data_IF_035601241181
#
_entry.id   IF_035601241181
#
_cell.length_a   1.000
_cell.length_b   1.000
_cell.length_c   1.000
_cell.angle_alpha   90.00
_cell.angle_beta   90.00
_cell.angle_gamma   90.00
#
_symmetry.space_group_name_H-M   'P 1'
#
loop_
_entity.id
_entity.type
_entity.pdbx_description
1 polymer ?
#
# COMPACT_ATOMS: atom_id res chain seq x y z
N UNK A 1 20.49 7.77 2.97
CA UNK A 1 20.46 6.70 1.90
C UNK A 1 20.63 7.15 0.56
N UNK A 2 21.05 6.84 -0.64
CA UNK A 2 21.49 7.24 -2.05
C UNK A 2 19.94 7.03 -2.38
N UNK A 3 19.27 7.84 -3.72
CA UNK A 3 17.87 8.21 -3.69
C UNK A 3 17.32 6.35 -4.54
N UNK A 4 18.44 6.13 -5.60
CA UNK A 4 18.32 5.00 -6.01
C UNK A 4 18.54 3.47 -4.81
N UNK A 5 18.95 3.73 -4.08
CA UNK A 5 19.32 2.60 -3.06
C UNK A 5 17.60 2.63 -2.22
N UNK A 6 17.49 3.54 -1.96
CA UNK A 6 16.10 4.31 -1.37
C UNK A 6 14.92 3.34 -2.31
N UNK A 7 15.06 3.51 -3.44
CA UNK A 7 13.92 3.14 -4.31
C UNK A 7 13.87 1.53 -4.60
N UNK A 8 15.25 1.23 -4.53
CA UNK A 8 15.42 -0.73 -4.84
C UNK A 8 14.57 -0.58 -3.65
N UNK A 9 14.67 -0.43 -2.49
CA UNK A 9 14.34 -0.93 -1.25
C UNK A 9 13.00 -0.67 -0.72
N UNK A 10 12.57 0.57 -1.21
CA UNK A 10 11.53 0.70 -0.85
C UNK A 10 10.12 0.55 -1.77
N UNK A 11 10.71 0.16 -3.04
CA UNK A 11 10.07 0.50 -4.15
C UNK A 11 9.07 1.46 -4.42
N UNK A 12 9.38 3.08 -4.22
CA UNK A 12 9.04 4.44 -4.39
C UNK A 12 10.13 5.04 -4.43
N UNK A 13 9.94 6.30 -5.44
CA UNK A 13 10.49 7.26 -5.13
C UNK A 13 10.11 8.17 -3.80
N UNK A 14 11.30 8.89 -3.63
CA UNK A 14 11.30 9.56 -2.36
C UNK A 14 10.08 10.42 -2.16
N UNK A 15 10.07 11.21 -3.80
CA UNK A 15 8.82 12.22 -3.62
C UNK A 15 7.22 11.68 -3.13
N UNK A 16 7.20 10.46 -3.99
CA UNK A 16 5.81 9.64 -3.25
C UNK A 16 5.49 9.07 -2.03
N UNK A 17 6.79 9.03 -1.42
CA UNK A 17 7.12 8.45 -0.05
C UNK A 17 6.08 9.71 0.98
N UNK A 18 7.30 10.80 0.69
CA UNK A 18 6.58 12.02 1.11
C UNK A 18 5.03 12.41 0.81
N UNK A 19 4.79 12.01 -0.14
CA UNK A 19 3.03 12.17 -0.33
C UNK A 19 2.55 11.32 0.30
N UNK A 20 2.51 10.04 0.83
CA UNK A 20 1.99 9.12 1.49
C UNK A 20 2.08 10.14 3.10
N UNK A 21 3.36 10.35 3.56
CA UNK A 21 3.10 11.06 4.81
C UNK A 21 2.36 12.39 5.25
N UNK A 22 1.99 12.95 3.86
CA UNK A 22 1.50 14.42 4.13
C UNK A 22 -0.08 14.05 3.35
N UNK A 23 -0.30 12.98 3.16
CA UNK A 23 -1.85 12.42 3.23
C UNK A 23 -2.59 11.92 4.10
N UNK A 24 -1.59 11.13 5.31
CA UNK A 24 -1.69 10.43 6.34
C UNK A 24 -0.74 10.98 7.58
N UNK A 25 -1.35 12.40 7.99
CA UNK A 25 -0.12 12.83 9.00
C UNK A 25 -0.18 12.21 10.30
N UNK A 26 -1.12 11.01 10.91
CA UNK A 26 -0.70 10.62 12.29
C UNK A 26 0.08 9.80 11.63
N UNK A 27 0.77 9.29 10.78
CA UNK A 27 2.10 8.40 10.99
C UNK A 27 3.46 9.49 10.84
N UNK A 28 3.51 10.95 10.92
CA UNK A 28 4.51 11.78 11.00
C UNK A 28 4.12 12.02 12.92
N UNK A 29 3.23 11.89 13.37
CA UNK A 29 2.81 12.37 15.11
C UNK A 29 2.92 10.68 15.31
N UNK A 30 3.36 9.75 14.95
CA UNK A 30 3.56 8.63 15.80
C UNK A 30 5.12 8.37 15.49
N UNK A 31 5.42 7.96 17.25
CA UNK A 31 6.95 7.69 17.08
C UNK A 31 6.97 6.51 16.45
N UNK A 32 8.35 6.86 15.41
CA UNK A 32 9.48 5.92 14.52
C UNK A 32 7.92 5.64 13.18
N UNK A 33 7.48 6.31 13.23
CA UNK A 33 5.82 6.55 12.34
C UNK A 33 6.95 6.01 10.58
N UNK A 34 7.75 7.34 10.74
CA UNK A 34 8.13 7.14 9.32
C UNK A 34 9.17 6.17 8.82
N UNK A 35 10.06 5.66 10.10
CA UNK A 35 10.12 4.73 10.02
C UNK A 35 10.01 3.16 9.52
N UNK A 36 8.70 3.40 10.29
CA UNK A 36 7.72 2.05 10.65
C UNK A 36 7.01 1.70 9.26
N UNK A 37 6.98 2.76 8.95
CA UNK A 37 5.92 2.87 7.34
C UNK A 37 7.77 2.43 5.85
N UNK A 38 8.42 3.33 6.09
CA UNK A 38 9.80 2.58 5.42
C UNK A 38 10.03 1.13 5.62
N UNK A 39 10.21 0.41 6.96
CA UNK A 39 9.82 -0.94 7.04
C UNK A 39 9.13 -1.51 6.73
N UNK A 40 7.70 -1.26 6.99
CA UNK A 40 6.78 -1.89 5.98
C UNK A 40 6.40 -2.46 4.33
N UNK A 41 7.17 -0.58 3.78
CA UNK A 41 7.38 -0.97 2.21
C UNK A 41 8.46 -1.57 2.15
N UNK A 42 9.16 -1.67 2.76
CA UNK A 42 10.78 -2.68 2.12
C UNK A 42 9.85 -4.19 2.65
N UNK A 43 9.28 -4.48 3.59
CA UNK A 43 8.99 -5.88 4.28
C UNK A 43 8.38 -6.24 2.58
N UNK A 44 7.30 -5.47 2.28
CA UNK A 44 6.24 -6.00 1.33
C UNK A 44 7.10 -5.87 -0.12
N UNK A 45 8.00 -4.67 -0.50
CA UNK A 45 8.45 -4.88 -1.33
C UNK A 45 9.78 -6.43 -1.64
N UNK A 46 9.84 -6.78 -0.93
CA UNK A 46 11.24 -7.87 -0.85
C UNK A 46 10.88 -9.11 0.15
N UNK A 47 10.04 -9.10 0.51
CA UNK A 47 9.98 -10.32 1.39
C UNK A 47 10.53 -10.68 2.88
N UNK A 48 11.30 -9.49 3.04
CA UNK A 48 12.35 -10.16 4.49
C UNK A 48 11.69 -10.45 5.72
N UNK A 49 12.66 -10.77 6.52
CA UNK A 49 12.05 -11.23 7.76
C UNK A 49 12.18 -9.93 8.33
N UNK A 50 11.27 -9.52 9.84
CA UNK A 50 11.79 -8.37 10.17
C UNK A 50 13.09 -8.10 10.85
N UNK A 51 14.26 -9.48 11.18
CA UNK A 51 15.04 -9.47 12.08
C UNK A 51 16.19 -8.97 11.02
N UNK A 52 16.09 -9.56 9.54
CA UNK A 52 16.94 -9.02 8.39
C UNK A 52 16.82 -7.13 8.00
N UNK A 53 15.83 -6.77 7.99
CA UNK A 53 14.92 -5.33 8.34
C UNK A 53 15.57 -4.69 9.32
N UNK A 54 15.16 -5.20 10.63
CA UNK A 54 16.14 -4.42 11.69
C UNK A 54 17.39 -4.25 11.90
N UNK A 55 18.05 -5.68 11.09
CA UNK A 55 19.59 -4.90 10.86
C UNK A 55 19.82 -4.13 9.89
N UNK A 56 19.03 -3.61 8.74
CA UNK A 56 19.23 -3.24 7.78
C UNK A 56 19.09 -1.77 8.27
N UNK A 57 17.58 -1.45 8.50
CA UNK A 57 18.20 0.45 9.81
C UNK A 57 18.22 0.08 11.03
N UNK A 58 19.17 -0.86 11.39
CA UNK A 58 20.14 -0.60 12.62
C UNK A 58 18.78 -0.53 14.19
N UNK A 59 18.17 -0.77 14.27
CA UNK A 59 16.87 -1.10 15.35
C UNK A 59 16.40 -2.42 16.03
N UNK A 60 16.12 -2.40 17.20
CA UNK A 60 15.96 -3.80 18.06
C UNK A 60 14.74 -4.28 17.23
N UNK A 61 14.63 -5.55 16.63
CA UNK A 61 13.94 -6.53 15.75
C UNK A 61 11.94 -5.34 16.43
N UNK A 62 11.95 -6.19 18.04
CA UNK A 62 11.16 -5.99 18.64
C UNK A 62 9.78 -4.03 18.61
N UNK A 63 10.93 -3.49 18.47
CA UNK A 63 10.68 -1.61 18.28
C UNK A 63 10.44 -2.08 16.62
N UNK A 64 11.00 -2.26 15.53
CA UNK A 64 10.51 -2.16 14.13
C UNK A 64 9.12 -3.00 14.14
N UNK A 65 8.98 -4.20 14.85
CA UNK A 65 7.83 -4.60 14.87
C UNK A 65 6.53 -4.01 15.34
N UNK A 66 6.96 -3.60 16.33
CA UNK A 66 5.68 -2.73 16.71
C UNK A 66 5.33 -1.73 16.05
N UNK A 67 6.33 -0.94 15.55
CA UNK A 67 6.27 0.29 14.54
C UNK A 67 5.35 -0.27 13.03
N UNK A 68 6.22 -0.80 12.45
CA UNK A 68 5.08 -1.71 11.45
C UNK A 68 4.12 -2.18 12.00
N UNK A 69 3.34 -2.47 12.79
CA UNK A 69 2.00 -2.95 13.62
C UNK A 69 1.37 -1.59 13.36
N UNK A 70 1.73 -0.79 14.31
CA UNK A 70 0.99 0.78 14.36
C UNK A 70 0.51 1.43 12.87
N UNK A 71 1.97 1.15 12.20
CA UNK A 71 1.61 1.89 10.78
C UNK A 71 0.48 0.96 9.97
N UNK A 72 0.55 -0.23 9.92
CA UNK A 72 -0.12 -0.99 9.07
C UNK A 72 -1.73 -0.47 9.70
N UNK A 73 -2.07 -0.33 11.05
CA UNK A 73 -3.40 0.17 11.50
C UNK A 73 -3.72 1.40 11.09
N UNK A 74 -2.47 2.44 11.33
CA UNK A 74 -2.91 3.86 10.29
C UNK A 74 -2.72 3.95 9.35
N UNK A 75 -2.76 3.06 8.44
CA UNK A 75 -2.61 2.75 6.94
C UNK A 75 -4.46 2.27 6.27
N UNK A 76 -4.75 1.09 7.46
CA UNK A 76 -5.91 0.20 7.25
C UNK A 76 -7.14 1.66 7.31
N UNK A 77 -7.05 2.22 8.88
CA UNK A 77 -8.08 3.43 8.80
C UNK A 77 -8.07 4.54 8.45
N UNK A 78 -6.91 4.90 7.92
CA UNK A 78 -6.57 6.72 6.95
C UNK A 78 -6.44 6.38 5.75
N UNK A 79 -5.59 5.55 5.41
CA UNK A 79 -5.41 5.94 4.07
C UNK A 79 -6.04 4.50 3.01
N UNK A 80 -6.40 3.50 3.33
CA UNK A 80 -6.78 2.51 2.20
C UNK A 80 -8.78 3.33 2.08
N UNK A 81 -9.22 3.53 3.29
CA UNK A 81 -10.64 3.92 2.67
C UNK A 81 -10.43 5.55 1.74
N UNK A 82 -9.45 6.06 1.82
CA UNK A 82 -9.65 7.25 0.78
C UNK A 82 -9.09 6.78 -0.59
N UNK A 83 -8.20 5.38 -0.26
CA UNK A 83 -7.76 5.75 -1.95
C UNK A 83 -8.08 4.00 -3.03
N UNK A 84 -8.44 3.26 -1.58
CA UNK A 84 -8.31 1.92 -1.93
C UNK A 84 -9.79 1.31 -1.85
N UNK A 85 -10.65 2.30 -1.14
CA UNK A 85 -12.11 1.82 -0.57
C UNK A 85 -12.83 1.96 -1.87
N UNK A 86 -13.62 1.05 -1.91
CA UNK A 86 -15.27 0.95 -3.11
C UNK A 86 -15.68 2.13 -2.81
N UNK A 87 -16.26 2.96 -1.71
CA UNK A 87 -17.10 3.90 -1.68
C UNK A 87 -16.72 5.15 -2.61
N UNK A 88 -15.26 5.29 -3.28
CA UNK A 88 -14.71 6.39 -3.75
C UNK A 88 -15.29 5.57 -5.48
N UNK A 89 -14.99 4.57 -6.19
CA UNK A 89 -14.74 4.46 -6.98
C UNK A 89 -16.48 4.63 -7.85
N UNK A 90 -16.90 5.15 -8.52
CA UNK A 90 -18.18 5.70 -9.50
C UNK A 90 -17.72 4.75 -10.40
N UNK A 91 -19.11 4.28 -10.62
CA UNK A 91 -19.69 3.52 -11.43
C UNK A 91 -18.84 3.54 -12.96
N UNK A 92 -18.70 4.95 -13.04
CA UNK A 92 -17.90 5.55 -14.85
C UNK A 92 -16.62 5.29 -14.35
N UNK A 93 -15.88 5.38 -13.91
CA UNK A 93 -14.62 4.88 -13.16
C UNK A 93 -14.03 3.49 -13.35
N UNK A 94 -15.59 2.65 -12.56
CA UNK A 94 -15.32 0.94 -12.56
C UNK A 94 -15.02 0.87 -14.24
N UNK A 95 -15.85 1.32 -14.95
CA UNK A 95 -15.87 0.86 -16.20
C UNK A 95 -14.86 1.33 -17.55
N UNK A 96 -14.30 2.48 -16.72
CA UNK A 96 -13.14 3.20 -17.49
C UNK A 96 -11.82 1.60 -17.04
N UNK A 97 -11.87 1.23 -15.77
CA UNK A 97 -10.44 0.83 -15.14
C UNK A 97 -10.45 -0.69 -16.22
N UNK A 98 -9.55 -0.48 -17.06
CA UNK A 98 -9.13 -1.89 -17.35
C UNK A 98 -10.03 -2.96 -17.65
N UNK A 99 -10.84 -2.78 -18.42
CA UNK A 99 -11.56 -3.85 -18.69
C UNK A 99 -10.95 -4.57 -20.14
N UNK A 100 -10.05 -4.01 -20.87
CA UNK A 100 -10.14 -4.61 -22.76
C UNK A 100 -9.98 -5.91 -22.27
N UNK A 101 -9.10 -6.84 -21.80
CA UNK A 101 -9.61 -8.42 -21.48
C UNK A 101 -10.53 -9.15 -21.05
N UNK A 102 -10.81 -8.24 -20.04
CA UNK A 102 -12.77 -9.10 -19.47
C UNK A 102 -13.34 -8.55 -20.32
N UNK A 103 -13.68 -7.51 -20.66
CA UNK A 103 -14.96 -7.20 -21.74
C UNK A 103 -15.27 -8.01 -22.51
N UNK A 104 -13.68 -8.38 -23.48
CA UNK A 104 -13.50 -8.91 -24.82
C UNK A 104 -14.13 -10.45 -24.89
N UNK A 105 -14.00 -11.08 -23.11
CA UNK A 105 -14.03 -12.77 -22.87
C UNK A 105 -15.74 -12.19 -21.97
N UNK A 106 -16.38 -11.59 -21.33
CA UNK A 106 -17.28 -11.64 -20.82
C UNK A 106 -18.19 -10.71 -20.89
N UNK A 107 -18.27 -9.74 -21.72
CA UNK A 107 -18.50 -8.46 -22.05
C UNK A 107 -19.52 -8.54 -23.73
N UNK A 108 -20.85 -8.03 -23.40
CA UNK A 108 -21.61 -8.06 -24.63
C UNK A 108 -21.85 -6.53 -24.63
N UNK A 109 -22.15 -6.60 -26.34
CA UNK A 109 -22.52 -4.69 -26.87
C UNK A 109 -23.34 -4.14 -26.22
N UNK A 110 -24.57 -5.27 -25.40
CA UNK A 110 -25.68 -4.89 -24.69
C UNK A 110 -25.56 -4.51 -22.84
N UNK A 111 -23.86 -5.62 -22.44
CA UNK A 111 -24.19 -5.38 -21.23
C UNK A 111 -22.64 -4.72 -20.63
N UNK A 112 -22.43 -3.44 -20.58
CA UNK A 112 -21.11 -3.09 -20.18
C UNK A 112 -21.08 -3.24 -18.23
N UNK A 113 -20.98 -4.03 -17.92
CA UNK A 113 -21.29 -4.79 -16.28
C UNK A 113 -19.21 -4.38 -15.85
N UNK A 114 -19.57 -4.30 -14.83
CA UNK A 114 -18.34 -4.11 -14.18
C UNK A 114 -17.73 -5.69 -13.73
N UNK A 115 -16.72 -5.87 -14.09
CA UNK A 115 -15.69 -7.44 -13.91
C UNK A 115 -14.75 -7.00 -12.65
N UNK A 116 -15.21 -7.81 -11.21
CA UNK A 116 -14.72 -7.93 -10.31
C UNK A 116 -14.06 -9.30 -10.28
N UNK A 117 -12.47 -9.15 -9.78
CA UNK A 117 -11.70 -10.29 -9.66
C UNK A 117 -11.05 -10.16 -8.14
N UNK A 118 -12.42 -10.89 -7.74
CA UNK A 118 -11.98 -11.33 -6.15
C UNK A 118 -10.63 -12.47 -6.05
N UNK A 119 -9.63 -11.93 -6.39
CA UNK A 119 -8.48 -12.86 -5.80
C UNK A 119 -8.38 -12.24 -4.31
N UNK A 120 -7.99 -13.37 -3.83
CA UNK A 120 -8.11 -13.52 -1.90
C UNK A 120 -7.33 -12.87 -1.27
N UNK A 121 -6.80 -12.11 -2.03
CA UNK A 121 -5.62 -10.57 -1.32
C UNK A 121 -6.65 -9.29 -0.39
N UNK A 122 -8.04 -9.58 -0.83
CA UNK A 122 -9.12 -8.62 -0.34
C UNK A 122 -10.05 -8.41 0.42
N UNK A 123 -9.70 -10.34 1.27
CA UNK A 123 -11.04 -10.87 1.94
C UNK A 123 -10.75 -10.11 3.03
N UNK A 124 -10.77 -8.70 3.62
CA UNK A 124 -11.08 -8.44 4.99
C UNK A 124 -12.07 -9.01 6.12
N UNK A 125 -11.55 -9.32 7.02
CA UNK A 125 -12.97 -10.31 8.10
C UNK A 125 -12.92 -9.38 9.00
#
# INVERSE_FOLDING_TARGET
>A
MDDRVFEYWIGLTKEKFNSILEEVPRINETRKGCLGLAALLMKMRTGDSDVRIATLVQVPRRTLENSIDKIREILLQDFVPQNLGIDQLTREQLLEHKLTIPHGIFGNENNTNALVICDGTYIYK
#
